data_IF_325463451463
#
_entry.id   IF_325463451463
#
_cell.length_a   1.000
_cell.length_b   1.000
_cell.length_c   1.000
_cell.angle_alpha   90.00
_cell.angle_beta   90.00
_cell.angle_gamma   90.00
#
_symmetry.space_group_name_H-M   'P 1'
#
loop_
_entity.id
_entity.type
_entity.pdbx_description
1 polymer ?
#
# COMPACT_ATOMS: atom_id res chain seq x y z
N UNK A 1 -12.56 -15.54 6.83
CA UNK A 1 -12.23 -15.85 5.03
C UNK A 1 -12.75 -14.41 4.58
N UNK A 2 -11.48 -13.64 3.79
CA UNK A 2 -12.46 -12.72 2.94
C UNK A 2 -11.75 -13.39 1.42
N UNK A 3 -13.12 -13.37 0.48
CA UNK A 3 -12.70 -14.43 -0.75
C UNK A 3 -12.96 -13.19 -1.65
N UNK A 4 -11.76 -13.51 -3.24
CA UNK A 4 -11.20 -12.35 -4.11
C UNK A 4 -13.07 -11.32 -4.56
N UNK A 5 -12.97 -10.16 -4.94
CA UNK A 5 -13.94 -8.96 -4.98
C UNK A 5 -15.27 -9.33 -3.89
N UNK A 6 -14.80 -9.31 -2.54
CA UNK A 6 -15.41 -9.26 -1.48
C UNK A 6 -15.16 -7.81 -0.91
N UNK A 7 -15.77 -6.99 -0.22
CA UNK A 7 -15.49 -5.80 0.61
C UNK A 7 -16.43 -6.56 2.07
N UNK A 8 -15.10 -5.68 3.05
CA UNK A 8 -15.25 -6.16 4.46
C UNK A 8 -15.27 -4.97 5.20
N UNK A 9 -16.11 -4.52 5.92
CA UNK A 9 -15.96 -4.01 6.68
C UNK A 9 -15.68 -4.76 8.62
N UNK A 10 -14.88 -3.45 9.11
CA UNK A 10 -14.98 -4.24 10.60
C UNK A 10 -14.95 -2.83 11.55
N UNK A 11 -15.83 -3.23 12.13
CA UNK A 11 -16.54 -2.22 13.13
C UNK A 11 -16.69 -2.25 14.36
N UNK A 12 -16.25 -1.05 15.59
CA UNK A 12 -16.44 -1.60 16.97
C UNK A 12 -15.51 -0.37 17.73
N UNK A 13 -16.03 0.44 18.84
CA UNK A 13 -15.41 1.56 19.33
C UNK A 13 -14.11 1.18 19.10
N UNK A 14 -13.63 2.75 19.72
CA UNK A 14 -12.42 3.00 20.32
C UNK A 14 -11.25 2.08 21.00
N UNK A 15 -10.01 1.69 20.70
CA UNK A 15 -9.63 0.59 21.38
C UNK A 15 -9.50 -1.05 21.50
N UNK A 16 -10.64 -1.28 20.28
CA UNK A 16 -10.88 -2.56 20.16
C UNK A 16 -9.80 -2.93 18.91
N UNK A 17 -8.79 -2.91 19.07
CA UNK A 17 -7.88 -2.70 17.82
C UNK A 17 -7.95 -3.05 16.37
N UNK A 18 -9.00 -2.17 16.15
CA UNK A 18 -9.07 -2.38 14.09
C UNK A 18 -8.09 -1.69 13.93
N UNK A 19 -7.34 -0.49 14.20
CA UNK A 19 -5.85 0.11 13.30
C UNK A 19 -4.74 -0.46 14.01
N UNK A 20 -4.65 -1.66 14.84
CA UNK A 20 -3.89 -2.38 15.52
C UNK A 20 -3.38 -3.77 14.81
N UNK A 21 -4.67 -4.16 14.17
CA UNK A 21 -5.26 -5.63 12.85
C UNK A 21 -3.86 -4.97 11.69
N UNK A 22 -4.90 -3.53 11.35
CA UNK A 22 -4.19 -3.29 10.04
C UNK A 22 -3.03 -3.38 9.75
N UNK A 23 -2.14 -2.56 11.12
CA UNK A 23 -0.83 -2.36 10.89
C UNK A 23 -0.15 -3.43 11.54
N UNK A 24 -0.58 -4.25 12.03
CA UNK A 24 0.44 -5.76 12.49
C UNK A 24 -0.01 -6.12 10.88
N UNK A 25 -0.80 -6.18 9.87
CA UNK A 25 -1.13 -7.05 8.98
C UNK A 25 -0.23 -6.27 7.70
N UNK A 26 0.32 -5.22 8.10
CA UNK A 26 1.34 -4.51 7.16
C UNK A 26 2.52 -4.50 7.99
N UNK A 27 3.30 -4.67 8.64
CA UNK A 27 4.36 -5.40 9.51
C UNK A 27 4.86 -3.93 10.10
N UNK A 28 4.03 -3.34 10.81
CA UNK A 28 4.18 -1.79 11.64
C UNK A 28 5.49 -2.61 12.59
N UNK A 29 6.91 -2.43 13.08
CA UNK A 29 7.90 -2.21 13.81
C UNK A 29 7.31 -2.52 15.24
N UNK A 30 6.16 -1.64 15.09
CA UNK A 30 5.75 -1.54 16.54
C UNK A 30 4.42 -2.47 17.43
N UNK A 31 4.51 -3.76 16.08
CA UNK A 31 3.60 -4.52 16.51
C UNK A 31 4.47 -5.90 16.39
N UNK A 32 4.07 -6.78 17.09
CA UNK A 32 4.60 -8.51 16.84
C UNK A 32 3.20 -9.15 16.75
N UNK A 33 3.70 -10.22 16.03
CA UNK A 33 2.35 -11.59 16.05
C UNK A 33 3.33 -12.21 16.77
N UNK A 34 2.44 -12.87 17.69
CA UNK A 34 2.97 -13.63 18.52
C UNK A 34 2.00 -15.23 18.37
N UNK A 35 1.19 -15.73 17.65
CA UNK A 35 0.46 -16.45 17.36
C UNK A 35 -0.38 -16.16 16.15
N UNK A 36 -0.72 -17.26 15.49
CA UNK A 36 -1.62 -17.08 14.24
C UNK A 36 -0.64 -17.01 12.90
N UNK A 37 -0.97 -17.01 11.65
CA UNK A 37 -1.17 -16.34 10.46
C UNK A 37 -1.81 -15.70 9.70
N UNK A 38 -1.24 -15.22 8.73
CA UNK A 38 -2.26 -14.71 7.98
C UNK A 38 -1.67 -15.20 6.33
N UNK A 39 -2.92 -15.51 5.55
CA UNK A 39 -2.59 -16.36 4.24
C UNK A 39 -3.27 -15.44 3.43
N UNK A 40 -2.73 -15.12 2.35
CA UNK A 40 -3.13 -13.91 0.86
C UNK A 40 -2.29 -14.71 0.02
N UNK A 41 -3.61 -15.35 -1.18
CA UNK A 41 -3.37 -16.15 -1.77
C UNK A 41 -2.48 -17.50 -1.02
N UNK A 42 -3.21 -18.12 -0.68
CA UNK A 42 -2.09 -19.33 0.08
C UNK A 42 -0.67 -18.80 0.65
N UNK A 43 -0.10 -17.56 0.77
CA UNK A 43 1.16 -17.52 1.15
C UNK A 43 1.26 -16.62 2.59
N UNK A 44 1.75 -17.43 3.35
CA UNK A 44 2.13 -16.83 4.67
C UNK A 44 2.65 -15.18 4.79
N UNK A 45 2.18 -14.53 4.88
CA UNK A 45 2.61 -12.89 4.31
C UNK A 45 3.38 -12.15 6.03
N UNK A 46 3.25 -13.13 7.14
CA UNK A 46 3.91 -12.75 8.50
C UNK A 46 5.44 -13.10 8.46
N UNK A 47 5.55 -14.11 7.13
CA UNK A 47 6.92 -14.66 6.64
C UNK A 47 8.00 -13.30 5.93
N UNK A 48 6.68 -12.55 5.36
CA UNK A 48 7.64 -11.54 4.67
C UNK A 48 8.15 -10.62 5.13
N UNK A 49 9.11 -9.80 4.70
CA UNK A 49 9.29 -8.03 5.76
C UNK A 49 8.30 -7.48 4.35
N UNK A 50 8.39 -6.04 5.14
CA UNK A 50 6.92 -5.12 4.56
C UNK A 50 6.95 -4.55 3.29
N UNK A 51 8.26 -4.47 2.56
CA UNK A 51 8.69 -4.34 1.35
C UNK A 51 7.75 -5.86 0.14
N UNK A 52 7.95 -6.66 0.66
CA UNK A 52 7.67 -7.87 -0.21
C UNK A 52 6.26 -7.79 0.29
N UNK A 53 5.44 -7.90 1.47
CA UNK A 53 4.16 -7.86 1.64
C UNK A 53 3.05 -6.85 0.59
N UNK A 54 3.64 -5.50 0.42
CA UNK A 54 3.58 -4.36 -0.56
C UNK A 54 3.47 -5.03 -1.85
N UNK A 55 4.85 -5.82 -2.00
CA UNK A 55 4.99 -6.14 -3.89
C UNK A 55 4.19 -6.88 -3.65
N UNK A 56 3.32 -8.21 -2.81
CA UNK A 56 2.42 -9.31 -2.90
C UNK A 56 1.37 -9.12 -3.28
N UNK A 57 0.64 -7.82 -3.10
CA UNK A 57 -0.30 -6.94 -3.55
C UNK A 57 -1.13 -5.90 -2.16
N UNK A 58 -0.48 -5.91 -0.99
CA UNK A 58 -0.86 -5.23 0.44
C UNK A 58 -0.66 -3.79 0.24
N UNK A 59 -2.05 -3.19 0.42
CA UNK A 59 -2.61 -1.98 0.43
C UNK A 59 -2.79 -1.40 1.82
N UNK A 60 -2.16 -0.62 1.86
CA UNK A 60 -2.79 0.27 3.36
C UNK A 60 -3.19 2.39 3.38
N UNK A 61 -4.41 2.37 3.23
CA UNK A 61 -4.87 3.67 3.24
C UNK A 61 -4.64 4.34 4.47
N UNK A 62 -3.76 4.80 4.74
CA UNK A 62 -3.06 5.49 6.77
C UNK A 62 -4.59 6.80 6.27
N UNK A 63 -5.08 6.62 8.05
CA UNK A 63 -5.73 7.85 8.43
C UNK A 63 -5.03 8.71 8.16
N UNK A 64 -3.86 9.23 8.61
CA UNK A 64 -3.19 10.71 8.59
C UNK A 64 -2.11 9.97 8.01
N UNK A 65 -1.37 9.46 6.94
CA UNK A 65 -0.19 9.74 5.84
C UNK A 65 0.77 10.81 6.44
N UNK A 66 2.04 10.17 6.65
CA UNK A 66 3.10 10.79 6.86
C UNK A 66 3.79 11.02 6.03
N UNK A 67 3.94 13.07 6.20
CA UNK A 67 4.66 13.34 4.66
C UNK A 67 6.60 12.91 4.62
N UNK A 68 6.84 12.81 3.75
CA UNK A 68 8.26 12.68 3.33
C UNK A 68 8.43 13.96 2.53
N UNK A 69 9.90 15.29 3.48
CA UNK A 69 9.97 16.11 3.27
C UNK A 69 11.14 16.31 2.11
N UNK A 70 10.69 17.02 0.86
CA UNK A 70 11.88 16.91 -0.03
C UNK A 70 11.65 15.87 -1.28
N UNK A 71 10.72 14.81 -0.90
CA UNK A 71 10.14 14.41 -1.95
C UNK A 71 8.41 14.50 -2.56
N UNK A 72 8.73 14.67 -3.98
CA UNK A 72 7.24 15.25 -4.57
C UNK A 72 6.58 13.99 -4.45
N UNK A 73 5.09 13.97 -4.88
CA UNK A 73 4.34 12.75 -5.11
C UNK A 73 4.74 12.51 -6.39
N UNK A 74 5.19 12.33 -7.29
CA UNK A 74 5.16 12.16 -8.78
C UNK A 74 6.72 11.22 -7.99
N UNK A 75 7.69 11.60 -7.78
CA UNK A 75 8.64 10.81 -7.57
C UNK A 75 8.44 9.80 -6.39
N UNK A 76 7.80 10.05 -5.64
CA UNK A 76 7.39 8.87 -4.66
C UNK A 76 6.42 7.81 -5.43
N UNK A 77 5.58 8.23 -6.17
CA UNK A 77 4.65 7.26 -7.13
C UNK A 77 5.44 6.61 -7.84
N UNK A 78 6.47 6.84 -8.88
CA UNK A 78 6.99 6.47 -9.34
C UNK A 78 8.06 5.20 -8.90
N UNK A 79 8.93 5.52 -7.86
CA UNK A 79 9.82 4.85 -7.01
C UNK A 79 8.56 3.53 -6.71
N UNK A 80 7.48 4.07 -6.29
CA UNK A 80 6.67 3.02 -5.97
C UNK A 80 5.91 1.51 -6.87
N UNK A 81 6.12 2.11 -8.24
CA UNK A 81 5.61 1.35 -9.33
C UNK A 81 7.07 0.37 -9.94
N UNK A 82 8.03 1.82 -9.50
CA UNK A 82 9.16 0.44 -10.01
C UNK A 82 9.44 -0.05 -8.90
N UNK A 83 9.52 0.05 -7.69
CA UNK A 83 9.95 -1.08 -6.63
C UNK A 83 9.48 -2.51 -6.97
N UNK A 84 7.90 -2.47 -7.41
CA UNK A 84 7.14 -3.31 -7.77
C UNK A 84 7.00 -4.16 -9.28
N UNK A 85 8.42 -3.84 -9.93
CA UNK A 85 8.72 -3.96 -11.30
C UNK A 85 9.82 -5.00 -11.46
N UNK A 86 9.90 -5.75 -11.84
CA UNK A 86 11.65 -6.50 -12.53
C UNK A 86 12.46 -5.88 -12.76
N UNK A 87 13.62 -5.43 -12.67
CA UNK A 87 15.12 -5.31 -13.10
C UNK A 87 15.00 -4.71 -14.84
N UNK A 88 15.01 -3.77 -15.12
CA UNK A 88 14.64 -3.24 -16.72
C UNK A 88 13.30 -2.96 -17.75
N UNK A 89 12.86 -3.86 -16.69
CA UNK A 89 11.25 -3.39 -16.98
C UNK A 89 11.06 -1.91 -16.12
N UNK A 90 11.59 -0.70 -16.33
CA UNK A 90 11.16 0.19 -15.10
C UNK A 90 10.20 1.36 -16.12
N UNK A 91 9.24 1.96 -15.48
CA UNK A 91 8.26 2.89 -16.54
C UNK A 91 9.71 4.35 -16.80
N UNK A 92 9.74 4.74 -17.35
CA UNK A 92 10.14 5.79 -18.25
C UNK A 92 9.35 6.87 -17.83
N UNK A 93 10.15 8.17 -17.71
CA UNK A 93 9.08 9.52 -17.01
C UNK A 93 8.20 9.91 -18.07
N UNK A 94 8.23 9.78 -19.43
CA UNK A 94 7.29 10.33 -19.99
C UNK A 94 5.65 9.17 -20.03
N UNK A 95 5.89 8.11 -20.21
CA UNK A 95 4.79 7.07 -19.63
C UNK A 95 4.42 7.17 -18.17
N UNK A 96 4.92 7.42 -17.20
CA UNK A 96 4.75 7.49 -15.91
C UNK A 96 3.76 8.89 -16.23
N UNK A 97 4.39 10.20 -16.35
CA UNK A 97 3.27 11.40 -16.72
C UNK A 97 2.38 11.24 -17.01
N UNK A 98 2.19 10.14 -18.42
CA UNK A 98 0.58 10.10 -18.60
C UNK A 98 -0.12 9.54 -18.31
N UNK A 99 0.78 8.26 -17.70
CA UNK A 99 -0.38 7.72 -17.06
C UNK A 99 -0.82 8.37 -15.37
N UNK A 100 0.33 9.04 -14.73
CA UNK A 100 -0.58 10.07 -13.86
C UNK A 100 -1.55 10.63 -14.40
N UNK A 101 -1.79 11.74 -15.06
CA UNK A 101 -2.32 12.72 -16.14
C UNK A 101 -3.72 11.87 -16.07
N UNK A 102 -3.69 10.74 -16.66
CA UNK A 102 -4.96 9.86 -16.89
C UNK A 102 -5.77 9.59 -15.54
N UNK A 103 -5.10 9.26 -14.62
CA UNK A 103 -5.48 8.91 -12.91
C UNK A 103 -5.68 10.08 -12.39
N UNK A 104 -5.17 11.12 -12.13
CA UNK A 104 -5.63 12.57 -11.96
C UNK A 104 -6.98 12.95 -12.50
N UNK A 105 -7.13 13.34 -13.88
CA UNK A 105 -8.18 13.50 -14.64
C UNK A 105 -9.24 12.58 -13.90
N UNK A 106 -9.41 11.23 -14.18
CA UNK A 106 -10.29 10.21 -13.82
C UNK A 106 -10.64 10.38 -12.30
N UNK A 107 -10.17 10.58 -11.31
CA UNK A 107 -9.95 10.89 -10.03
C UNK A 107 -10.46 12.42 -9.37
N UNK A 108 -10.48 13.60 -10.46
CA UNK A 108 -10.52 14.73 -10.88
C UNK A 108 -9.69 15.95 -9.12
N UNK A 109 -8.68 14.93 -9.63
CA UNK A 109 -7.22 15.82 -8.60
C UNK A 109 -6.84 16.88 -9.56
N UNK A 110 -6.66 17.77 -8.68
CA UNK A 110 -5.80 18.92 -9.07
C UNK A 110 -4.14 18.95 -9.57
N UNK A 111 -4.04 19.39 -10.19
CA UNK A 111 -2.77 18.68 -11.37
C UNK A 111 -1.33 19.10 -10.63
N UNK A 112 -1.83 20.54 -10.04
CA UNK A 112 -0.72 20.78 -8.73
C UNK A 112 -0.38 20.03 -7.44
N UNK A 113 -0.85 19.27 -7.49
CA UNK A 113 -0.66 18.14 -6.66
C UNK A 113 0.38 17.04 -7.13
N UNK A 114 0.66 17.06 -8.12
CA UNK A 114 1.48 16.00 -8.72
C UNK A 114 3.40 16.22 -8.10
#
# INVERSE_FOLDING_TARGET
TINTGEVHAIMGPNGTGKSTLSSAIMGHPSYEVTQGEVLLDGVNILELEVDERAKAGLFLAMQYPSEITGVTNADFMRSAINAKREEGQEINLMQFIKKLDKEMDFLDIDQDMA
#
